data_IF_851598356479
#
_entry.id   IF_851598356479
#
_cell.length_a   1.000
_cell.length_b   1.000
_cell.length_c   1.000
_cell.angle_alpha   90.00
_cell.angle_beta   90.00
_cell.angle_gamma   90.00
#
_symmetry.space_group_name_H-M   'P 1'
#
loop_
_entity.id
_entity.type
_entity.pdbx_description
1 polymer ?
#
# COMPACT_ATOMS: atom_id res chain seq x y z
N UNK A 1 15.18 17.63 -13.60
CA UNK A 1 14.06 18.60 -12.47
C UNK A 1 14.55 20.26 -13.50
N UNK A 2 15.17 20.95 -13.43
CA UNK A 2 15.04 22.20 -14.09
C UNK A 2 14.48 22.16 -15.27
N UNK A 3 15.29 21.55 -16.43
CA UNK A 3 14.33 21.44 -18.33
C UNK A 3 12.91 21.13 -17.49
N UNK A 4 12.21 20.06 -17.35
CA UNK A 4 10.95 20.05 -17.29
C UNK A 4 10.18 20.68 -16.44
N UNK A 5 10.55 21.56 -15.56
CA UNK A 5 10.14 22.83 -14.84
C UNK A 5 9.94 24.07 -15.59
N UNK A 6 10.73 24.16 -15.89
CA UNK A 6 10.71 24.90 -17.17
C UNK A 6 10.25 25.17 -18.48
N UNK A 7 10.21 23.85 -19.00
CA UNK A 7 9.04 23.56 -19.88
C UNK A 7 7.21 23.44 -19.44
N UNK A 8 6.82 22.94 -18.34
CA UNK A 8 5.83 23.14 -17.79
C UNK A 8 5.56 24.40 -17.20
N UNK A 9 6.11 25.40 -17.16
CA UNK A 9 6.44 26.57 -17.06
C UNK A 9 5.53 27.41 -17.99
N UNK A 10 6.68 27.05 -19.78
CA UNK A 10 6.01 27.59 -20.82
C UNK A 10 4.80 26.87 -21.58
N UNK A 11 4.56 26.28 -21.56
CA UNK A 11 3.55 25.38 -22.14
C UNK A 11 2.38 25.13 -21.03
N UNK A 12 2.15 25.17 -20.09
CA UNK A 12 1.44 25.11 -19.52
C UNK A 12 0.63 25.69 -17.64
N UNK A 13 1.36 26.70 -17.96
CA UNK A 13 1.46 27.82 -16.89
C UNK A 13 0.52 27.94 -16.04
N UNK A 14 -0.79 28.02 -16.50
CA UNK A 14 -2.33 28.40 -15.68
C UNK A 14 -2.16 27.22 -15.04
N UNK A 15 -1.98 25.62 -15.44
CA UNK A 15 -2.19 24.26 -14.94
C UNK A 15 -1.05 24.30 -13.72
N UNK A 16 0.08 24.86 -13.54
CA UNK A 16 1.25 24.86 -12.48
C UNK A 16 1.20 25.93 -11.76
N UNK A 17 0.22 27.17 -11.88
CA UNK A 17 0.38 28.35 -11.32
C UNK A 17 -1.24 28.08 -10.24
N UNK A 18 -1.96 27.88 -11.05
CA UNK A 18 -3.64 28.03 -10.26
C UNK A 18 -4.02 27.01 -9.45
N UNK A 19 -5.00 27.39 -8.42
CA UNK A 19 -5.67 26.39 -7.71
C UNK A 19 -6.12 25.13 -9.09
N UNK A 20 -5.86 23.96 -8.39
CA UNK A 20 -6.14 22.84 -8.94
C UNK A 20 -7.35 22.48 -7.97
N UNK A 21 -7.85 21.03 -8.67
CA UNK A 21 -9.00 20.01 -8.53
C UNK A 21 -8.10 19.63 -6.96
N UNK A 22 -8.98 19.21 -5.71
CA UNK A 22 -8.48 18.49 -4.63
C UNK A 22 -8.11 17.27 -5.02
N UNK A 23 -8.65 16.54 -6.32
CA UNK A 23 -8.41 14.97 -6.44
C UNK A 23 -7.02 15.27 -7.41
N UNK A 24 -6.49 15.87 -7.77
CA UNK A 24 -4.97 16.67 -8.14
C UNK A 24 -5.03 16.61 -9.42
N UNK A 25 -3.63 16.55 -10.40
CA UNK A 25 -3.34 17.06 -11.88
C UNK A 25 -4.02 15.48 -12.53
N UNK A 26 -5.00 15.73 -13.23
CA UNK A 26 -5.91 14.25 -14.13
C UNK A 26 -4.96 13.60 -14.84
N UNK A 27 -3.83 13.92 -15.72
CA UNK A 27 -2.76 13.25 -16.41
C UNK A 27 -1.79 12.20 -15.72
N UNK A 28 -1.35 12.71 -14.75
CA UNK A 28 -0.59 12.11 -13.28
C UNK A 28 -1.65 11.09 -12.77
N UNK A 29 -3.10 11.68 -12.72
CA UNK A 29 -3.69 10.69 -11.35
C UNK A 29 -3.95 9.62 -12.97
N UNK A 30 -4.25 9.59 -14.15
CA UNK A 30 -4.59 8.25 -15.21
C UNK A 30 -2.99 7.55 -15.54
N UNK A 31 -2.05 8.29 -15.42
CA UNK A 31 -0.72 7.37 -15.55
C UNK A 31 -0.43 6.41 -13.87
N UNK A 32 -0.67 7.33 -12.70
CA UNK A 32 -1.05 6.40 -11.92
C UNK A 32 -2.13 5.14 -11.40
N UNK A 33 -3.52 5.45 -12.18
CA UNK A 33 -4.34 4.52 -12.14
C UNK A 33 -3.66 3.60 -13.30
N UNK A 34 -3.47 3.97 -14.31
CA UNK A 34 -2.82 3.06 -15.52
C UNK A 34 -1.69 2.00 -14.57
N UNK A 35 -0.80 2.44 -14.05
CA UNK A 35 0.29 1.54 -13.27
C UNK A 35 -0.35 1.07 -12.01
N UNK A 36 -1.34 0.85 -11.19
CA UNK A 36 -1.40 0.68 -10.19
C UNK A 36 -3.00 0.09 -10.22
N UNK A 37 -4.13 0.04 -11.11
CA UNK A 37 -5.16 -0.88 -11.11
C UNK A 37 -4.77 -1.81 -11.47
N UNK A 38 -5.55 -2.77 -10.54
CA UNK A 38 -5.56 -4.12 -9.95
C UNK A 38 -7.03 -4.46 -9.35
N UNK A 39 -7.83 -5.25 -9.95
CA UNK A 39 -8.82 -6.29 -8.77
C UNK A 39 -9.03 -5.30 -7.76
N UNK A 40 -10.40 -4.07 -8.51
CA UNK A 40 -12.13 -4.20 -7.78
C UNK A 40 -12.02 -3.88 -6.05
N UNK A 41 -10.38 -3.36 -5.09
CA UNK A 41 -11.08 -3.25 -4.08
C UNK A 41 -11.86 -2.61 -3.13
N UNK A 42 -12.56 -2.77 -2.01
CA UNK A 42 -13.36 -2.44 -1.05
C UNK A 42 -13.40 -2.21 0.28
N UNK A 43 -13.56 -1.22 0.81
CA UNK A 43 -12.99 -1.35 2.38
C UNK A 43 -13.87 -1.06 3.30
N UNK A 44 -14.01 -1.89 4.78
CA UNK A 44 -15.03 -1.76 5.65
C UNK A 44 -14.42 -1.85 7.42
N UNK A 45 -14.65 -1.18 8.05
CA UNK A 45 -14.13 -0.80 9.43
C UNK A 45 -13.98 -2.17 10.77
N UNK A 46 -12.48 -2.34 11.13
CA UNK A 46 -11.92 -3.67 11.60
C UNK A 46 -10.38 -2.98 11.52
N UNK A 47 -10.06 -4.53 12.34
CA UNK A 47 -8.42 -4.78 12.64
C UNK A 47 -7.70 -4.70 11.33
N UNK A 48 -6.67 -3.93 11.88
CA UNK A 48 -5.31 -3.78 10.07
C UNK A 48 -4.20 -4.69 10.28
N UNK A 49 -3.66 -5.70 9.95
CA UNK A 49 -2.72 -6.94 10.15
C UNK A 49 -1.43 -5.63 9.56
N UNK A 50 -0.26 -6.02 10.08
CA UNK A 50 0.97 -5.19 9.74
C UNK A 50 2.60 -5.91 10.15
N UNK A 51 3.45 -5.80 9.09
CA UNK A 51 4.49 -6.36 9.72
C UNK A 51 4.56 -5.16 10.98
N UNK A 52 5.83 -6.60 11.34
CA UNK A 52 6.77 -5.50 12.83
C UNK A 52 8.18 -5.87 12.29
N UNK A 53 9.16 -5.34 12.68
CA UNK A 53 8.50 -3.57 12.41
C UNK A 53 7.91 -3.36 10.87
N UNK A 54 7.34 -1.96 11.09
CA UNK A 54 6.79 -1.66 9.58
C UNK A 54 6.69 0.03 9.57
N UNK A 55 6.19 0.39 8.25
CA UNK A 55 6.76 1.83 8.01
C UNK A 55 5.68 2.51 8.79
N UNK A 56 6.55 3.47 9.48
CA UNK A 56 6.34 4.77 10.13
C UNK A 56 5.06 5.40 9.72
N UNK A 57 4.97 6.00 8.30
CA UNK A 57 4.42 6.62 7.55
C UNK A 57 2.51 6.56 7.54
N UNK A 58 3.20 5.09 7.67
CA UNK A 58 1.72 4.11 7.03
C UNK A 58 0.72 4.06 8.23
N UNK A 59 1.70 3.26 9.42
CA UNK A 59 0.90 3.36 10.96
C UNK A 59 0.57 4.83 11.25
N UNK A 60 1.29 6.01 10.85
CA UNK A 60 0.70 7.61 11.52
C UNK A 60 -0.53 7.78 10.89
N UNK A 61 -0.52 7.46 9.60
CA UNK A 61 -1.58 8.04 8.83
C UNK A 61 -3.05 6.90 9.11
N UNK A 62 -2.81 5.70 9.68
CA UNK A 62 -3.65 4.05 9.78
C UNK A 62 -4.07 4.85 11.16
N UNK A 63 -2.98 5.36 12.00
CA UNK A 63 -3.74 5.77 13.35
C UNK A 63 -4.69 6.80 13.67
N UNK A 64 -4.99 7.36 12.54
CA UNK A 64 -6.15 8.56 12.65
C UNK A 64 -7.53 7.59 12.32
N UNK A 65 -7.38 6.57 12.22
CA UNK A 65 -9.15 5.82 12.33
C UNK A 65 -8.91 4.81 13.44
N UNK A 66 -8.26 5.11 14.41
CA UNK A 66 -7.70 4.66 15.49
C UNK A 66 -7.93 3.01 15.16
N UNK A 67 -7.32 1.99 14.38
CA UNK A 67 -7.27 0.78 13.99
C UNK A 67 -6.64 0.25 15.48
N UNK A 68 -7.31 -1.24 15.51
CA UNK A 68 -6.21 -2.46 16.19
C UNK A 68 -5.23 -2.87 15.74
N UNK A 69 -3.91 -2.23 15.62
CA UNK A 69 -2.95 -3.41 14.53
C UNK A 69 -2.46 -4.42 15.05
N UNK A 70 -2.06 -5.07 14.69
CA UNK A 70 -1.82 -6.53 14.70
C UNK A 70 -0.78 -7.10 13.84
N UNK A 71 0.85 -7.25 14.72
CA UNK A 71 1.54 -7.75 13.80
C UNK A 71 1.59 -9.33 13.34
N UNK A 72 2.17 -9.28 12.15
CA UNK A 72 2.50 -10.24 11.25
C UNK A 72 3.89 -10.98 11.41
N UNK A 73 4.36 -12.39 12.02
CA UNK A 73 5.35 -12.75 11.82
C UNK A 73 6.04 -12.40 10.77
N UNK A 74 7.49 -12.23 10.62
CA UNK A 74 8.07 -12.13 9.67
C UNK A 74 9.76 -12.80 10.33
N UNK A 75 10.20 -12.97 8.98
CA UNK A 75 12.03 -13.10 9.00
C UNK A 75 12.84 -12.56 7.96
N UNK A 76 14.07 -13.08 7.64
CA UNK A 76 14.50 -12.59 6.85
C UNK A 76 14.58 -11.79 5.56
N UNK A 77 13.10 -13.40 4.66
CA UNK A 77 12.74 -12.84 3.28
C UNK A 77 11.23 -12.32 3.87
N UNK A 78 10.98 -11.55 4.72
CA UNK A 78 10.01 -11.12 4.98
C UNK A 78 8.68 -11.86 5.86
N UNK A 79 7.66 -11.36 5.32
CA UNK A 79 6.14 -12.02 6.24
C UNK A 79 6.15 -13.33 5.96
N UNK A 80 6.00 -14.11 6.96
CA UNK A 80 6.08 -15.64 7.10
C UNK A 80 4.72 -16.38 6.61
N UNK A 81 4.25 -16.27 5.43
CA UNK A 81 2.54 -16.35 5.38
C UNK A 81 2.09 -18.12 5.91
N UNK A 82 2.81 -18.61 5.99
CA UNK A 82 2.23 -20.08 6.84
C UNK A 82 1.89 -19.83 7.75
N UNK A 83 2.93 -18.89 8.60
CA UNK A 83 2.22 -18.38 10.22
C UNK A 83 1.13 -17.54 10.00
N UNK A 84 0.20 -17.19 9.18
CA UNK A 84 -0.87 -16.46 9.47
C UNK A 84 -2.03 -17.10 9.66
N UNK A 85 -2.29 -17.07 10.62
CA UNK A 85 -3.46 -17.58 11.09
C UNK A 85 -5.09 -16.86 10.29
N UNK A 86 -5.16 -18.04 9.76
CA UNK A 86 -6.56 -17.86 9.36
C UNK A 86 -7.95 -16.96 9.91
N UNK A 87 -8.21 -16.93 11.16
CA UNK A 87 -8.72 -16.30 11.49
C UNK A 87 -8.66 -14.79 11.60
N UNK A 88 -7.13 -14.91 11.63
CA UNK A 88 -6.74 -13.27 12.06
C UNK A 88 -7.21 -12.67 10.72
N UNK A 89 -6.65 -13.22 9.64
CA UNK A 89 -6.90 -12.98 8.26
C UNK A 89 -8.31 -12.36 8.31
N UNK A 90 -8.93 -13.61 8.64
CA UNK A 90 -10.95 -13.45 8.31
C UNK A 90 -11.26 -11.84 9.11
N UNK A 91 -10.91 -11.56 10.10
CA UNK A 91 -11.59 -10.32 10.87
C UNK A 91 -10.64 -9.19 10.70
N UNK A 92 -9.39 -9.15 9.56
CA UNK A 92 -8.63 -7.87 9.22
C UNK A 92 -9.72 -7.20 7.87
N UNK A 93 -9.27 -5.90 7.60
CA UNK A 93 -9.71 -5.14 6.83
C UNK A 93 -8.65 -4.90 5.82
N UNK A 94 -7.81 -5.08 5.96
CA UNK A 94 -6.63 -5.08 4.78
C UNK A 94 -5.07 -5.37 5.55
N UNK A 95 -4.62 -6.44 4.89
CA UNK A 95 -3.19 -6.30 5.81
C UNK A 95 -2.05 -5.29 4.84
N UNK A 96 -1.23 -4.95 5.14
CA UNK A 96 -0.17 -3.81 5.13
C UNK A 96 1.16 -4.47 4.66
N UNK A 97 1.63 -4.71 3.78
CA UNK A 97 2.49 -5.61 3.13
C UNK A 97 3.88 -4.73 2.27
N UNK A 98 4.63 -4.60 2.66
CA UNK A 98 6.22 -3.68 1.52
C UNK A 98 7.12 -4.93 0.86
N UNK A 99 6.52 -5.69 -0.42
CA UNK A 99 7.39 -6.79 -0.45
C UNK A 99 8.68 -6.31 -1.55
N UNK A 100 8.95 -5.51 -1.42
CA UNK A 100 10.06 -4.98 -2.16
C UNK A 100 10.43 -3.45 -1.29
N UNK A 101 11.62 -4.58 -0.64
CA UNK A 101 12.77 -3.47 -0.26
C UNK A 101 12.00 -2.66 1.27
N UNK A 102 11.48 -3.84 2.28
CA UNK A 102 10.09 -3.11 3.47
C UNK A 102 11.42 -2.16 4.33
N UNK A 103 10.51 -1.10 4.43
CA UNK A 103 11.29 -0.06 5.30
C UNK A 103 10.65 -0.58 7.03
N UNK A 104 11.72 -0.61 7.66
CA UNK A 104 12.99 -0.29 7.93
C UNK A 104 13.55 -1.43 7.49
N UNK A 105 13.73 -2.79 7.28
CA UNK A 105 14.52 -3.92 7.34
C UNK A 105 15.18 -4.39 6.22
N UNK A 106 14.81 -3.75 4.69
CA UNK A 106 15.43 -4.19 3.56
C UNK A 106 15.03 -5.42 2.98
N UNK A 107 14.04 -6.28 3.78
CA UNK A 107 13.66 -7.72 3.43
C UNK A 107 12.77 -7.43 2.12
N UNK A 108 13.25 -8.37 1.34
CA UNK A 108 12.22 -8.38 0.27
C UNK A 108 11.36 -9.63 -0.21
N UNK A 109 10.20 -9.81 -0.04
CA UNK A 109 9.26 -11.11 -0.11
C UNK A 109 9.61 -11.96 -1.41
N UNK A 110 10.10 -13.16 -1.37
CA UNK A 110 10.19 -14.05 -2.57
C UNK A 110 8.91 -14.11 -3.50
N UNK A 111 9.05 -14.71 -4.44
CA UNK A 111 7.89 -14.57 -5.63
C UNK A 111 6.99 -15.99 -4.94
N UNK A 112 7.43 -16.56 -4.52
CA UNK A 112 6.32 -17.80 -3.89
C UNK A 112 5.44 -17.65 -2.98
N UNK A 113 6.33 -17.18 -1.85
CA UNK A 113 5.94 -16.21 -0.65
C UNK A 113 4.55 -15.02 -0.69
N UNK A 114 4.91 -14.00 -2.05
CA UNK A 114 3.79 -13.15 -2.41
C UNK A 114 2.75 -13.82 -3.51
N UNK A 115 2.46 -14.85 -3.96
CA UNK A 115 1.78 -15.91 -4.51
C UNK A 115 1.10 -16.65 -3.04
N UNK A 116 1.76 -17.06 -2.12
CA UNK A 116 1.11 -17.81 -1.22
C UNK A 116 0.07 -16.77 -0.54
N UNK A 117 0.47 -15.38 -0.10
CA UNK A 117 0.34 -14.30 0.76
C UNK A 117 -0.91 -13.84 -0.62
N UNK A 118 -1.22 -14.06 -1.37
CA UNK A 118 -2.16 -12.93 -2.68
C UNK A 118 -3.02 -14.52 -2.35
N UNK A 119 -2.55 -15.57 -2.56
CA UNK A 119 -3.55 -17.05 -1.79
C UNK A 119 -4.58 -16.51 -0.84
N UNK A 120 -4.16 -16.43 0.08
CA UNK A 120 -4.79 -16.28 1.71
C UNK A 120 -5.32 -15.18 1.60
N UNK A 121 -4.87 -13.92 1.16
CA UNK A 121 -5.65 -12.74 1.50
C UNK A 121 -7.04 -12.72 0.40
N UNK A 122 -7.09 -13.31 -0.83
CA UNK A 122 -8.06 -13.73 -2.02
C UNK A 122 -8.96 -14.67 -1.17
N UNK A 123 -8.41 -15.71 -0.66
CA UNK A 123 -9.24 -16.67 -0.27
C UNK A 123 -10.15 -16.40 1.40
N UNK A 124 -9.63 -15.09 2.00
CA UNK A 124 -9.92 -14.73 3.27
C UNK A 124 -10.64 -13.18 2.83
N UNK A 125 -10.78 -12.99 1.54
CA UNK A 125 -11.41 -11.47 1.08
C UNK A 125 -11.22 -10.58 1.62
N UNK A 126 -9.68 -10.47 2.23
CA UNK A 126 -8.79 -9.60 2.76
C UNK A 126 -7.88 -8.40 2.08
N UNK A 127 -8.73 -7.25 1.43
CA UNK A 127 -7.47 -6.57 0.48
C UNK A 127 -6.15 -6.36 1.14
N UNK A 128 -4.94 -6.52 0.30
CA UNK A 128 -3.46 -6.16 0.16
C UNK A 128 -3.52 -4.66 -0.17
N UNK A 129 -2.93 -3.87 1.24
CA UNK A 129 -2.34 -2.56 0.80
C UNK A 129 -0.73 -2.74 0.69
#
# INVERSE_FOLDING_TARGET
>A
MRAASDQVLCDAPQAALQYGPTEGYAPLREWVAARLSRDGASIRSSQVLIETPSYLGALQAFSLFQPAFVGMSSDDDGVVVDALDPALLADARFLYCLPNFQNLTGSRLPLVRRHALVAHAAKAGVPII
#
